data_IF_738354893322
#
_entry.id   IF_738354893322
#
_cell.length_a   1.000
_cell.length_b   1.000
_cell.length_c   1.000
_cell.angle_alpha   90.00
_cell.angle_beta   90.00
_cell.angle_gamma   90.00
#
_symmetry.space_group_name_H-M   'P 1'
#
loop_
_entity.id
_entity.type
_entity.pdbx_description
1 polymer ?
#
# COMPACT_ATOMS: atom_id res chain seq x y z
N UNK A 1 -29.30 -21.69 -15.81
CA UNK A 1 -28.60 -21.78 -16.88
C UNK A 1 -27.15 -20.89 -17.23
N UNK A 2 -27.23 -19.68 -16.38
CA UNK A 2 -25.78 -18.78 -16.22
C UNK A 2 -24.76 -19.31 -16.02
N UNK A 3 -24.70 -20.36 -15.11
CA UNK A 3 -23.57 -20.72 -14.48
C UNK A 3 -23.43 -22.06 -15.49
N UNK A 4 -24.27 -22.66 -16.31
CA UNK A 4 -23.47 -23.64 -17.32
C UNK A 4 -22.85 -23.03 -18.76
N UNK A 5 -22.99 -21.53 -18.69
CA UNK A 5 -22.95 -20.93 -19.82
C UNK A 5 -21.71 -20.76 -19.97
N UNK A 6 -21.30 -19.82 -18.47
CA UNK A 6 -20.05 -19.47 -18.17
C UNK A 6 -19.20 -20.60 -18.22
N UNK A 7 -19.27 -21.38 -17.49
CA UNK A 7 -18.23 -22.43 -17.80
C UNK A 7 -18.09 -23.68 -18.48
N UNK A 8 -19.19 -23.68 -19.94
CA UNK A 8 -18.67 -23.53 -20.77
C UNK A 8 -17.94 -22.78 -21.97
N UNK A 9 -18.14 -21.22 -21.37
CA UNK A 9 -17.48 -20.15 -21.88
C UNK A 9 -15.73 -20.36 -21.58
N UNK A 10 -15.28 -20.33 -20.21
CA UNK A 10 -14.43 -20.77 -18.94
C UNK A 10 -13.85 -22.03 -20.62
N UNK A 11 -13.93 -22.83 -20.62
CA UNK A 11 -13.74 -24.05 -21.34
C UNK A 11 -13.40 -23.44 -23.09
N UNK A 12 -13.67 -22.50 -23.72
CA UNK A 12 -13.94 -22.47 -25.23
C UNK A 12 -12.78 -21.42 -25.16
N UNK A 13 -12.27 -20.57 -24.45
CA UNK A 13 -11.33 -19.30 -24.24
C UNK A 13 -9.98 -19.88 -23.92
N UNK A 14 -10.11 -21.05 -23.48
CA UNK A 14 -8.83 -21.41 -23.32
C UNK A 14 -8.00 -22.10 -24.94
N UNK A 15 -8.99 -22.24 -25.66
CA UNK A 15 -8.55 -23.61 -26.69
C UNK A 15 -7.35 -22.55 -27.83
N UNK A 16 -7.63 -21.23 -27.98
CA UNK A 16 -6.68 -20.49 -29.02
C UNK A 16 -6.93 -18.71 -28.30
N UNK A 17 -6.05 -17.96 -29.28
CA UNK A 17 -6.11 -16.66 -29.03
C UNK A 17 -7.69 -16.42 -29.85
N UNK A 18 -7.85 -16.41 -30.91
CA UNK A 18 -9.67 -16.43 -31.66
C UNK A 18 -10.56 -16.98 -30.74
N UNK A 19 -10.38 -18.12 -30.37
CA UNK A 19 -11.31 -18.67 -29.17
C UNK A 19 -11.45 -17.86 -27.90
N UNK A 20 -10.28 -17.22 -27.52
CA UNK A 20 -10.16 -16.16 -26.41
C UNK A 20 -11.34 -15.49 -26.97
N UNK A 21 -10.63 -14.66 -27.87
CA UNK A 21 -11.33 -13.24 -28.03
C UNK A 21 -12.91 -13.93 -28.54
N UNK A 22 -13.24 -14.14 -28.96
CA UNK A 22 -14.78 -14.67 -29.47
C UNK A 22 -15.68 -14.96 -27.99
N UNK A 23 -15.46 -15.72 -27.32
CA UNK A 23 -16.06 -15.89 -25.94
C UNK A 23 -15.62 -15.39 -24.54
N UNK A 24 -14.37 -14.76 -24.81
CA UNK A 24 -14.18 -13.87 -23.33
C UNK A 24 -15.03 -13.32 -23.04
N UNK A 25 -15.68 -11.74 -24.13
CA UNK A 25 -16.89 -11.27 -23.76
C UNK A 25 -17.91 -11.60 -22.91
N UNK A 26 -18.68 -13.01 -24.01
CA UNK A 26 -19.70 -13.87 -23.10
C UNK A 26 -19.50 -14.12 -21.87
N UNK A 27 -18.28 -14.53 -20.94
CA UNK A 27 -17.57 -15.22 -19.89
C UNK A 27 -17.92 -14.34 -18.88
N UNK A 28 -17.23 -13.27 -19.32
CA UNK A 28 -17.45 -11.89 -18.47
C UNK A 28 -18.16 -11.66 -18.22
N UNK A 29 -19.62 -11.70 -19.20
CA UNK A 29 -20.87 -10.80 -18.80
C UNK A 29 -21.46 -12.06 -18.10
N UNK A 30 -21.13 -13.62 -17.97
CA UNK A 30 -21.93 -14.27 -17.11
C UNK A 30 -21.54 -14.13 -15.75
N UNK A 31 -20.11 -13.69 -15.77
CA UNK A 31 -19.56 -13.54 -14.06
C UNK A 31 -19.95 -12.26 -13.47
N UNK A 32 -20.74 -11.72 -14.47
CA UNK A 32 -20.97 -10.26 -14.07
C UNK A 32 -21.99 -10.21 -13.69
N UNK A 33 -23.34 -11.51 -13.67
CA UNK A 33 -24.46 -11.90 -12.92
C UNK A 33 -24.47 -12.19 -11.20
N UNK A 34 -23.16 -12.42 -11.30
CA UNK A 34 -22.86 -12.99 -9.71
C UNK A 34 -22.90 -11.92 -8.73
N UNK A 35 -23.44 -12.17 -7.48
CA UNK A 35 -23.13 -11.24 -6.48
C UNK A 35 -21.77 -10.61 -6.18
N UNK A 36 -21.53 -9.04 -6.18
CA UNK A 36 -20.61 -8.37 -6.28
C UNK A 36 -19.37 -7.86 -7.46
N UNK A 37 -20.11 -8.69 -8.58
CA UNK A 37 -19.27 -8.96 -9.83
C UNK A 37 -19.90 -7.38 -10.95
N UNK A 38 -20.66 -6.62 -10.64
CA UNK A 38 -21.69 -6.03 -11.48
C UNK A 38 -20.95 -4.98 -12.25
N UNK A 39 -19.36 -4.45 -11.53
CA UNK A 39 -18.64 -3.62 -12.64
C UNK A 39 -17.89 -4.44 -13.73
N UNK A 40 -17.76 -5.80 -13.57
CA UNK A 40 -17.36 -6.45 -15.17
C UNK A 40 -18.34 -6.06 -16.39
N UNK A 41 -19.78 -5.84 -15.89
CA UNK A 41 -20.74 -6.35 -16.92
C UNK A 41 -20.60 -5.33 -18.37
N UNK A 42 -19.94 -4.12 -18.35
CA UNK A 42 -19.02 -3.27 -19.23
C UNK A 42 -20.50 -2.88 -20.53
N UNK A 43 -20.37 -2.36 -21.62
CA UNK A 43 -21.12 -2.03 -22.44
C UNK A 43 -20.79 -3.07 -23.56
N UNK A 44 -22.16 -3.00 -24.52
CA UNK A 44 -22.64 -3.48 -25.04
C UNK A 44 -21.41 -3.63 -26.57
N UNK A 45 -21.04 -2.33 -26.58
CA UNK A 45 -19.84 -1.73 -27.74
C UNK A 45 -18.99 -1.92 -27.62
N UNK A 46 -17.87 -2.85 -26.55
CA UNK A 46 -16.67 -2.88 -26.03
C UNK A 46 -15.93 -3.79 -27.25
N UNK A 47 -14.68 -3.46 -27.26
CA UNK A 47 -13.98 -4.13 -27.97
C UNK A 47 -13.31 -5.30 -27.07
N UNK A 48 -12.83 -6.37 -27.51
CA UNK A 48 -12.34 -7.50 -27.11
C UNK A 48 -11.35 -6.93 -25.85
N UNK A 49 -10.14 -5.57 -26.23
CA UNK A 49 -9.48 -5.23 -25.86
C UNK A 49 -9.84 -4.58 -24.28
N UNK A 50 -11.06 -3.53 -24.87
CA UNK A 50 -11.54 -3.18 -23.57
C UNK A 50 -12.50 -3.95 -22.48
N UNK A 51 -12.56 -5.40 -23.14
CA UNK A 51 -12.42 -6.39 -22.37
C UNK A 51 -11.84 -6.92 -21.06
N UNK A 52 -10.85 -7.24 -21.46
CA UNK A 52 -9.29 -7.50 -21.53
C UNK A 52 -9.02 -6.41 -20.27
N UNK A 53 -9.02 -4.82 -20.46
CA UNK A 53 -8.21 -4.11 -19.78
C UNK A 53 -9.41 -4.28 -18.74
N UNK A 54 -10.89 -3.91 -18.64
CA UNK A 54 -11.37 -3.88 -17.65
C UNK A 54 -11.59 -4.96 -16.45
N UNK A 55 -11.23 -6.25 -16.63
CA UNK A 55 -10.95 -7.36 -15.93
C UNK A 55 -9.83 -7.41 -15.04
N UNK A 56 -8.70 -6.72 -16.16
CA UNK A 56 -7.38 -6.91 -15.22
C UNK A 56 -7.45 -5.13 -14.47
N UNK A 57 -8.48 -4.19 -14.47
CA UNK A 57 -8.66 -3.63 -13.92
C UNK A 57 -9.58 -4.15 -12.03
N UNK A 58 -10.17 -4.92 -12.28
CA UNK A 58 -11.28 -5.23 -11.56
C UNK A 58 -10.74 -5.88 -9.95
N UNK A 59 -9.65 -5.51 -9.48
CA UNK A 59 -8.96 -5.66 -8.17
C UNK A 59 -8.82 -4.42 -7.76
N UNK A 60 -8.57 -3.45 -8.27
CA UNK A 60 -8.13 -1.82 -7.61
C UNK A 60 -9.47 -0.99 -7.48
N UNK A 61 -10.00 -1.54 -6.02
CA UNK A 61 -11.40 -1.30 -6.09
C UNK A 61 -11.28 -1.81 -4.18
N UNK A 62 -12.06 -0.60 -3.01
CA UNK A 62 -12.02 -0.19 -2.04
C UNK A 62 -13.30 -1.63 -1.30
N UNK A 63 -13.75 -2.34 -2.27
CA UNK A 63 -15.34 -3.14 -1.70
C UNK A 63 -15.35 -4.40 -1.53
N UNK A 64 -15.96 -5.08 -0.91
CA UNK A 64 -15.75 -6.79 -1.33
C UNK A 64 -16.33 -7.28 -2.75
N UNK A 65 -15.42 -7.96 -3.43
CA UNK A 65 -15.48 -8.44 -4.52
C UNK A 65 -16.21 -9.79 -4.65
N UNK A 66 -16.82 -10.22 -5.86
CA UNK A 66 -17.60 -11.42 -6.25
C UNK A 66 -16.56 -12.43 -6.92
N UNK A 67 -16.79 -13.94 -6.71
CA UNK A 67 -15.91 -14.34 -7.55
C UNK A 67 -15.45 -13.80 -8.97
N UNK A 68 -14.19 -13.76 -9.32
CA UNK A 68 -14.08 -13.24 -10.05
C UNK A 68 -12.45 -13.49 -11.11
N UNK A 69 -12.03 -14.58 -9.40
CA UNK A 69 -10.46 -14.88 -9.80
C UNK A 69 -9.96 -16.09 -10.90
N UNK A 70 -10.91 -16.72 -11.98
CA UNK A 70 -11.35 -17.45 -12.81
C UNK A 70 -10.65 -16.17 -14.37
N UNK A 71 -11.43 -15.18 -14.19
CA UNK A 71 -11.91 -14.71 -15.29
C UNK A 71 -10.50 -13.59 -15.19
N UNK A 72 -10.01 -13.03 -14.28
CA UNK A 72 -8.94 -12.06 -13.74
C UNK A 72 -7.54 -12.94 -14.52
N UNK A 73 -7.72 -14.55 -14.01
CA UNK A 73 -6.70 -15.11 -14.24
C UNK A 73 -6.18 -15.85 -15.93
N UNK A 74 -7.57 -15.56 -16.92
CA UNK A 74 -7.38 -15.40 -18.38
C UNK A 74 -6.87 -13.99 -18.71
N UNK A 75 -7.71 -13.27 -18.08
CA UNK A 75 -7.27 -11.88 -18.61
C UNK A 75 -5.32 -11.78 -18.62
N UNK A 76 -5.16 -12.33 -17.49
CA UNK A 76 -3.22 -12.36 -16.93
C UNK A 76 -2.52 -13.05 -18.12
N UNK A 77 -3.19 -14.33 -18.49
CA UNK A 77 -2.07 -15.26 -18.62
C UNK A 77 -2.24 -14.83 -20.59
N UNK A 78 -3.56 -13.86 -21.03
CA UNK A 78 -3.67 -13.46 -22.16
C UNK A 78 -2.60 -12.47 -22.58
N UNK A 79 -2.60 -11.36 -21.54
CA UNK A 79 -1.48 -10.34 -21.37
C UNK A 79 -0.20 -11.09 -22.14
N UNK A 80 0.08 -12.12 -20.81
CA UNK A 80 1.12 -13.35 -21.03
C UNK A 80 1.94 -13.47 -22.46
N UNK A 81 0.92 -14.11 -22.80
CA UNK A 81 0.79 -14.94 -23.90
C UNK A 81 1.08 -14.11 -25.42
N UNK A 82 0.40 -13.26 -25.70
CA UNK A 82 0.49 -11.97 -25.94
C UNK A 82 2.17 -11.26 -26.41
N UNK A 83 2.53 -11.08 -25.16
CA UNK A 83 3.87 -10.33 -24.95
C UNK A 83 5.20 -11.03 -25.40
N UNK A 84 4.73 -12.92 -25.07
CA UNK A 84 5.14 -13.89 -25.25
C UNK A 84 5.66 -14.07 -27.17
N UNK A 85 4.40 -13.93 -27.50
CA UNK A 85 4.28 -14.16 -28.79
C UNK A 85 4.69 -12.51 -29.97
N UNK A 86 5.35 -12.16 -28.93
CA UNK A 86 5.69 -10.60 -29.70
C UNK A 86 4.48 -10.03 -30.28
N UNK A 87 3.34 -9.48 -29.58
CA UNK A 87 2.07 -8.61 -30.03
C UNK A 87 2.10 -7.70 -28.89
N UNK A 88 3.11 -6.29 -28.61
CA UNK A 88 3.31 -6.10 -27.90
C UNK A 88 2.13 -4.99 -28.02
N UNK A 89 2.02 -4.58 -29.15
CA UNK A 89 1.23 -3.79 -29.80
C UNK A 89 -0.48 -3.73 -29.28
N UNK A 90 -0.52 -5.10 -29.40
CA UNK A 90 -2.46 -5.45 -28.95
C UNK A 90 -2.30 -5.20 -27.52
N UNK A 91 -1.03 -5.58 -26.45
CA UNK A 91 -1.25 -5.35 -25.55
C UNK A 91 -0.98 -4.06 -24.86
N UNK A 92 0.00 -2.88 -25.66
CA UNK A 92 0.15 -1.43 -25.48
C UNK A 92 -1.81 -0.91 -25.41
N UNK A 93 -2.94 -1.43 -26.58
CA UNK A 93 -4.19 -1.07 -26.59
C UNK A 93 -4.89 -1.41 -25.56
N UNK A 94 -4.42 -3.12 -24.96
CA UNK A 94 -5.11 -3.18 -23.66
C UNK A 94 -4.71 -2.25 -22.42
N UNK A 95 -4.00 -1.81 -22.40
CA UNK A 95 -3.20 -1.19 -21.26
C UNK A 95 -2.99 0.29 -21.60
N UNK A 96 -4.16 0.85 -21.83
CA UNK A 96 -3.86 2.37 -22.53
C UNK A 96 -3.80 3.25 -21.49
N UNK A 97 -3.17 4.39 -21.40
CA UNK A 97 -2.33 5.34 -20.33
C UNK A 97 -3.41 5.55 -19.30
N UNK A 98 -4.58 5.73 -19.93
CA UNK A 98 -5.82 6.30 -18.92
C UNK A 98 -6.24 4.62 -17.74
N UNK A 99 -5.85 3.41 -17.91
CA UNK A 99 -6.27 2.43 -17.19
C UNK A 99 -4.41 2.02 -16.67
N UNK A 100 -3.44 2.33 -16.46
CA UNK A 100 -2.35 1.87 -16.39
C UNK A 100 -1.82 1.57 -14.94
N UNK A 101 -2.35 2.71 -14.36
CA UNK A 101 -2.21 2.63 -12.93
C UNK A 101 -3.59 1.89 -12.35
N UNK A 102 -4.70 1.60 -12.64
CA UNK A 102 -6.08 1.37 -12.34
C UNK A 102 -5.48 -0.46 -12.47
N UNK A 103 -4.86 -1.17 -14.06
CA UNK A 103 -4.67 -2.23 -13.71
C UNK A 103 -2.83 -2.74 -12.93
N UNK A 104 -2.13 -1.76 -12.85
CA UNK A 104 -0.85 -1.88 -11.81
C UNK A 104 -1.62 -2.31 -10.43
N UNK A 105 -2.73 -1.45 -9.72
CA UNK A 105 -3.38 -1.57 -8.56
C UNK A 105 -3.67 -3.11 -8.48
N UNK A 106 -4.75 -3.34 -9.47
CA UNK A 106 -5.07 -4.32 -9.48
C UNK A 106 -4.38 -5.65 -9.21
N UNK A 107 -3.38 -5.65 -10.19
CA UNK A 107 -2.09 -6.70 -10.22
C UNK A 107 -1.68 -6.79 -9.05
N UNK A 108 -1.62 -5.69 -8.35
CA UNK A 108 -0.39 -5.33 -7.05
C UNK A 108 -1.34 -6.37 -5.54
N UNK A 109 -2.69 -5.79 -5.94
CA UNK A 109 -3.54 -6.45 -4.90
C UNK A 109 -4.38 -7.70 -5.10
N UNK A 110 -4.01 -8.31 -6.38
CA UNK A 110 -4.99 -9.42 -6.82
C UNK A 110 -4.48 -10.49 -5.97
N UNK A 111 -5.69 -11.58 -5.55
CA UNK A 111 -4.86 -12.50 -4.53
C UNK A 111 -4.83 -14.11 -5.23
N UNK A 112 -4.32 -13.95 -6.63
CA UNK A 112 -4.29 -15.54 -7.27
C UNK A 112 -3.09 -15.69 -7.54
N UNK A 113 -2.06 -14.47 -8.26
CA UNK A 113 -0.96 -14.63 -8.63
C UNK A 113 0.08 -14.20 -7.86
N UNK A 114 1.64 -15.35 -7.52
CA UNK A 114 2.64 -14.69 -7.25
C UNK A 114 3.30 -13.60 -8.28
N UNK A 115 4.46 -13.03 -7.71
CA UNK A 115 5.40 -12.17 -8.40
C UNK A 115 5.40 -12.36 -9.96
N UNK A 116 6.32 -13.91 -10.37
CA UNK A 116 6.69 -14.64 -11.35
C UNK A 116 5.48 -14.48 -12.36
N UNK A 117 3.99 -14.91 -11.87
CA UNK A 117 2.73 -14.38 -12.32
C UNK A 117 3.15 -13.53 -13.41
N UNK A 118 2.78 -12.02 -12.71
CA UNK A 118 2.72 -10.31 -13.20
C UNK A 118 3.28 -10.39 -13.45
N UNK A 119 4.89 -10.11 -13.42
CA UNK A 119 6.34 -9.88 -13.28
C UNK A 119 6.33 -8.97 -14.52
N UNK A 120 5.97 -9.81 -16.14
CA UNK A 120 6.60 -9.44 -17.51
C UNK A 120 5.39 -8.50 -17.46
N UNK A 121 3.94 -8.54 -17.16
CA UNK A 121 3.07 -7.46 -17.46
C UNK A 121 3.57 -5.92 -16.75
N UNK A 122 4.03 -6.40 -15.62
CA UNK A 122 4.44 -5.36 -14.67
C UNK A 122 5.69 -4.71 -15.40
N UNK A 123 6.56 -4.83 -15.88
CA UNK A 123 7.67 -5.03 -16.70
C UNK A 123 7.34 -4.11 -17.95
N UNK A 124 6.41 -4.78 -18.68
CA UNK A 124 5.94 -4.08 -19.88
C UNK A 124 5.10 -2.77 -19.60
N UNK A 125 4.57 -2.59 -18.57
CA UNK A 125 3.78 -0.78 -18.21
C UNK A 125 4.97 -0.39 -17.49
N UNK A 126 5.93 -0.58 -16.77
CA UNK A 126 6.83 0.47 -15.99
C UNK A 126 8.31 0.61 -16.91
N UNK A 127 8.27 -0.14 -18.04
CA UNK A 127 9.29 -0.02 -18.84
C UNK A 127 9.95 1.62 -19.53
N UNK A 128 10.65 2.21 -18.91
CA UNK A 128 11.21 3.40 -19.19
C UNK A 128 10.46 4.37 -18.54
N UNK A 129 9.42 4.46 -17.50
CA UNK A 129 8.63 5.47 -16.92
C UNK A 129 8.32 4.88 -15.44
N UNK A 130 9.49 4.37 -15.05
CA UNK A 130 9.69 3.50 -13.66
C UNK A 130 9.38 4.96 -12.47
N UNK A 131 9.69 5.83 -12.63
CA UNK A 131 9.20 7.04 -11.69
C UNK A 131 8.24 7.22 -11.84
N UNK A 132 7.77 8.12 -13.18
CA UNK A 132 6.10 8.67 -13.37
C UNK A 132 4.81 7.65 -12.84
N UNK A 133 5.42 5.85 -12.78
CA UNK A 133 5.07 4.96 -12.21
C UNK A 133 5.19 5.02 -10.85
N UNK A 134 5.48 5.59 -10.37
CA UNK A 134 5.72 5.63 -8.63
C UNK A 134 4.76 7.10 -8.29
N UNK A 135 4.67 7.99 -9.34
CA UNK A 135 4.37 9.53 -9.10
C UNK A 135 3.04 9.01 -9.05
N UNK A 136 2.22 8.10 -9.99
CA UNK A 136 1.15 7.56 -10.30
C UNK A 136 0.53 6.73 -9.51
N UNK A 137 1.30 6.70 -8.61
CA UNK A 137 0.84 5.46 -7.63
C UNK A 137 0.92 5.96 -6.02
N UNK A 138 1.46 7.33 -5.91
CA UNK A 138 1.68 7.91 -5.04
C UNK A 138 0.28 7.81 -3.74
N UNK A 139 -0.79 8.17 -3.82
CA UNK A 139 -2.07 7.37 -3.63
C UNK A 139 -2.14 5.96 -3.00
N UNK A 140 -1.57 5.16 -3.55
CA UNK A 140 -2.18 3.81 -3.35
C UNK A 140 -1.14 3.38 -1.98
N UNK A 141 -0.15 3.64 -2.30
CA UNK A 141 1.08 3.39 -1.48
C UNK A 141 0.45 4.29 -0.28
N UNK A 142 -0.13 5.78 -0.36
CA UNK A 142 -0.25 6.11 0.86
C UNK A 142 -1.82 5.75 1.63
N UNK A 143 -2.44 4.95 0.83
CA UNK A 143 -3.40 4.34 1.13
C UNK A 143 -3.74 3.17 1.04
N UNK A 144 -2.63 2.01 1.22
CA UNK A 144 -2.84 0.62 1.09
C UNK A 144 -4.10 -0.12 1.53
N UNK A 145 -4.45 -0.51 0.75
CA UNK A 145 -6.10 -1.74 1.21
C UNK A 145 -5.22 -2.57 2.01
N UNK A 146 -6.01 -3.56 3.01
CA UNK A 146 -5.64 -5.16 3.57
C UNK A 146 -5.43 -5.81 2.31
N UNK A 147 -4.19 -5.92 2.00
CA UNK A 147 -3.20 -6.67 1.04
C UNK A 147 -2.99 -8.04 1.81
N UNK A 148 -2.89 -9.50 1.41
CA UNK A 148 -2.55 -10.11 1.53
C UNK A 148 -1.79 -10.81 1.29
N UNK A 149 -0.58 -11.74 1.74
CA UNK A 149 0.40 -12.59 1.15
C UNK A 149 -0.14 -13.37 0.36
N UNK A 150 0.16 -13.58 -0.93
CA UNK A 150 0.18 -14.56 -2.16
C UNK A 150 0.97 -15.32 -2.10
N UNK A 151 0.31 -16.63 -3.14
CA UNK A 151 1.54 -17.64 -4.06
C UNK A 151 2.30 -18.53 -2.74
N UNK A 152 3.03 -19.72 -3.12
CA UNK A 152 3.64 -20.48 -2.49
C UNK A 152 4.60 -19.74 -1.66
N UNK A 153 5.21 -18.76 -1.97
CA UNK A 153 6.29 -18.25 -0.86
C UNK A 153 5.81 -16.85 -0.38
N UNK A 154 4.55 -16.48 0.15
CA UNK A 154 4.17 -15.62 1.03
C UNK A 154 4.43 -14.41 0.81
N UNK A 155 4.27 -13.92 -1.14
CA UNK A 155 4.66 -12.76 -1.61
C UNK A 155 4.16 -11.51 -0.95
N UNK A 156 4.95 -10.47 -0.72
CA UNK A 156 3.87 -9.10 -0.43
C UNK A 156 4.30 -8.51 -1.95
N UNK A 157 3.18 -8.40 -2.91
CA UNK A 157 3.48 -8.03 -4.15
C UNK A 157 3.93 -6.61 -4.22
N UNK A 158 3.62 -5.85 -3.11
CA UNK A 158 3.60 -4.35 -2.92
C UNK A 158 5.31 -4.38 -3.18
N UNK A 159 5.45 -5.09 -2.26
CA UNK A 159 7.03 -5.09 -2.03
C UNK A 159 7.92 -5.47 -2.97
N UNK A 160 7.65 -6.37 -3.61
CA UNK A 160 8.22 -6.84 -4.77
C UNK A 160 8.22 -6.23 -5.83
N UNK A 161 6.76 -5.64 -6.22
CA UNK A 161 7.21 -4.35 -7.14
C UNK A 161 7.92 -2.91 -7.08
N UNK A 162 8.13 -2.47 -5.61
CA UNK A 162 9.23 -1.88 -5.27
C UNK A 162 10.60 -2.27 -4.84
N UNK A 163 10.89 -3.58 -5.04
CA UNK A 163 12.41 -3.81 -5.24
C UNK A 163 12.75 -4.49 -7.01
N UNK A 164 11.75 -4.42 -7.50
CA UNK A 164 12.17 -4.60 -9.25
C UNK A 164 12.10 -3.50 -9.31
N UNK A 165 11.60 -2.44 -9.45
CA UNK A 165 11.80 -0.89 -9.53
C UNK A 165 13.49 -0.78 -9.44
N UNK A 166 14.02 -0.75 -8.56
CA UNK A 166 15.14 -0.14 -7.83
C UNK A 166 16.10 -1.06 -8.77
N UNK A 167 16.51 -1.56 -9.61
CA UNK A 167 17.65 -1.60 -10.76
C UNK A 167 17.74 -0.53 -11.81
N UNK A 168 15.97 -0.05 -12.10
CA UNK A 168 16.00 0.51 -13.39
C UNK A 168 15.79 1.94 -12.83
N UNK A 169 16.31 2.59 -11.77
CA UNK A 169 16.00 3.82 -11.02
C UNK A 169 17.19 4.31 -11.37
N UNK A 170 16.65 6.13 -11.31
CA UNK A 170 18.14 6.76 -11.88
C UNK A 170 18.86 7.50 -10.31
N UNK A 171 20.48 7.00 -10.32
CA UNK A 171 20.86 7.12 -9.67
C UNK A 171 20.69 8.50 -9.06
N UNK A 172 20.59 9.60 -9.10
CA UNK A 172 19.76 10.75 -8.00
C UNK A 172 18.75 10.31 -7.69
N UNK A 173 18.08 9.08 -7.85
CA UNK A 173 16.60 8.80 -7.81
C UNK A 173 16.32 9.87 -6.13
N UNK A 174 15.14 9.97 -6.19
CA UNK A 174 14.63 10.57 -5.00
C UNK A 174 12.71 10.29 -4.96
N UNK A 175 12.24 9.80 -3.78
CA UNK A 175 10.83 9.13 -3.92
C UNK A 175 10.03 10.72 -4.08
N UNK A 176 8.97 10.48 -4.91
CA UNK A 176 8.19 12.01 -5.51
C UNK A 176 7.75 12.01 -3.83
N UNK A 177 7.12 13.21 -4.05
CA UNK A 177 6.20 13.80 -2.70
C UNK A 177 4.68 13.47 -3.25
N UNK A 178 3.95 13.26 -2.57
CA UNK A 178 4.17 12.57 -0.87
C UNK A 178 3.82 11.71 -0.66
N UNK A 179 4.84 10.57 -1.42
CA UNK A 179 5.02 9.16 -1.36
C UNK A 179 5.17 8.80 0.11
N UNK A 180 4.31 8.29 0.61
CA UNK A 180 3.95 7.82 1.96
C UNK A 180 4.57 6.38 2.05
N UNK A 181 5.63 5.43 3.05
CA UNK A 181 5.71 4.03 2.90
C UNK A 181 5.18 4.11 4.59
N UNK A 182 4.97 4.15 5.41
CA UNK A 182 3.80 3.88 6.65
C UNK A 182 3.52 3.03 6.22
N UNK A 183 2.36 3.03 5.47
CA UNK A 183 1.38 2.20 5.51
C UNK A 183 2.07 0.32 4.84
N UNK A 184 3.10 0.91 3.74
CA UNK A 184 4.07 -0.44 3.74
C UNK A 184 4.64 -1.38 4.55
N UNK A 185 5.54 0.04 5.55
CA UNK A 185 6.16 -0.72 6.98
C UNK A 185 5.24 -1.70 7.23
N UNK A 186 4.12 -1.16 7.96
CA UNK A 186 2.85 -1.62 8.56
C UNK A 186 2.49 -2.73 8.30
N UNK A 187 1.95 -2.73 6.54
CA UNK A 187 1.73 -4.28 5.82
C UNK A 187 2.91 -5.09 6.56
N UNK A 188 4.08 -4.97 5.62
CA UNK A 188 5.04 -5.90 6.37
C UNK A 188 5.26 -6.26 7.40
N UNK A 189 5.36 -6.07 9.11
CA UNK A 189 4.73 -5.68 10.17
C UNK A 189 4.06 -6.51 10.79
N UNK A 190 2.88 -6.80 9.73
CA UNK A 190 1.55 -7.51 9.93
C UNK A 190 1.96 -8.66 9.64
N UNK A 191 2.89 -9.20 8.52
CA UNK A 191 3.32 -10.95 8.53
C UNK A 191 4.38 -11.48 8.39
N UNK A 192 5.42 -10.85 9.89
CA UNK A 192 7.06 -11.17 9.54
C UNK A 192 6.56 -12.76 9.89
N UNK A 193 6.07 -13.83 10.22
CA UNK A 193 5.90 -15.10 10.24
C UNK A 193 5.85 -15.98 9.41
N UNK A 194 5.23 -15.34 8.72
CA UNK A 194 4.51 -15.90 7.18
C UNK A 194 5.85 -15.44 6.06
N UNK A 195 6.30 -14.19 6.19
CA UNK A 195 6.89 -13.98 4.98
C UNK A 195 8.83 -14.07 5.38
N UNK A 196 9.44 -14.96 6.82
CA UNK A 196 10.06 -15.34 6.74
C UNK A 196 11.49 -15.26 5.77
N UNK A 197 11.35 -15.74 5.18
CA UNK A 197 12.12 -15.88 3.86
C UNK A 197 13.23 -14.92 2.99
N UNK A 198 11.31 -13.58 3.06
CA UNK A 198 11.59 -12.47 2.39
C UNK A 198 11.46 -11.52 3.16
N UNK A 199 11.79 -11.61 4.55
CA UNK A 199 12.13 -10.64 5.24
C UNK A 199 13.64 -9.80 4.86
N UNK A 200 14.49 -10.40 4.47
CA UNK A 200 15.50 -10.12 4.32
C UNK A 200 15.84 -9.10 2.90
N UNK A 201 15.23 -9.41 1.58
CA UNK A 201 15.18 -8.87 0.90
C UNK A 201 14.35 -7.65 1.00
N UNK A 202 13.07 -7.71 1.51
CA UNK A 202 11.98 -6.92 1.78
C UNK A 202 12.43 -5.79 2.49
N UNK A 203 13.65 -6.25 3.59
CA UNK A 203 13.43 -4.74 4.33
C UNK A 203 14.87 -4.24 3.40
N UNK A 204 15.56 -4.48 2.54
CA UNK A 204 16.85 -4.01 1.73
C UNK A 204 16.11 -3.32 0.30
N UNK A 205 14.57 -3.70 0.11
CA UNK A 205 14.17 -2.53 -0.70
C UNK A 205 13.53 -1.45 -0.14
N UNK A 206 13.03 -1.78 1.15
CA UNK A 206 12.00 -0.91 2.21
C UNK A 206 13.77 0.35 2.49
N UNK A 207 14.53 -0.04 3.21
CA UNK A 207 15.50 1.44 3.27
C UNK A 207 15.99 1.55 1.92
N UNK A 208 16.05 0.87 0.88
CA UNK A 208 16.40 1.78 -0.07
C UNK A 208 15.03 3.09 -0.58
N UNK A 209 14.53 2.75 -0.67
CA UNK A 209 13.11 3.74 -0.41
C UNK A 209 13.50 4.80 0.55
N UNK A 210 13.57 4.30 1.98
CA UNK A 210 13.53 4.95 3.11
C UNK A 210 15.02 6.68 3.22
N UNK A 211 16.04 5.54 2.30
CA UNK A 211 17.18 6.64 2.48
C UNK A 211 17.36 7.35 0.87
N UNK A 212 16.17 7.08 -0.12
CA UNK A 212 16.03 8.01 -0.99
C UNK A 212 14.76 9.50 -0.96
N UNK A 213 14.81 9.59 -0.15
CA UNK A 213 13.67 10.63 0.50
C UNK A 213 12.84 10.06 1.34
N UNK A 214 12.26 8.75 1.09
CA UNK A 214 11.08 8.12 1.60
C UNK A 214 10.97 8.27 3.33
N UNK A 215 12.18 8.52 3.65
CA UNK A 215 11.88 8.97 5.18
C UNK A 215 11.57 10.26 6.20
N UNK A 216 11.38 10.90 5.06
CA UNK A 216 10.94 12.28 5.32
C UNK A 216 9.64 12.45 5.29
N UNK A 217 8.82 11.77 4.39
CA UNK A 217 7.62 11.48 3.82
C UNK A 217 6.73 10.75 5.07
N UNK A 218 7.44 9.65 5.89
CA UNK A 218 6.20 8.95 6.94
C UNK A 218 5.75 10.01 7.03
N UNK A 219 3.83 9.33 7.20
CA UNK A 219 2.82 10.12 8.09
C UNK A 219 3.15 9.39 9.14
N UNK A 220 3.32 8.55 9.42
CA UNK A 220 3.65 8.19 11.63
C UNK A 220 5.17 7.23 10.95
N UNK A 221 5.76 7.34 12.36
CA UNK A 221 7.10 7.14 12.47
C UNK A 221 7.18 5.72 13.08
N UNK A 222 6.20 5.38 13.81
CA UNK A 222 6.08 4.10 14.80
C UNK A 222 6.23 2.93 13.99
N UNK A 223 5.59 2.50 12.35
CA UNK A 223 5.88 1.56 11.83
C UNK A 223 7.12 1.95 11.49
N UNK A 224 7.79 2.49 11.32
CA UNK A 224 9.16 2.66 10.72
C UNK A 224 10.30 2.31 12.14
N UNK A 225 9.87 3.25 13.34
CA UNK A 225 10.50 2.46 14.54
C UNK A 225 10.12 0.82 14.55
N UNK A 226 9.20 0.14 14.62
CA UNK A 226 9.00 -0.92 14.68
C UNK A 226 9.77 -2.33 13.62
N UNK A 227 10.23 -1.09 12.53
CA UNK A 227 10.38 -2.18 11.37
C UNK A 227 11.66 -1.88 11.46
N UNK A 228 12.46 -1.27 11.99
CA UNK A 228 14.36 -0.70 12.02
C UNK A 228 14.69 -1.46 12.88
N UNK A 229 13.33 -1.59 14.42
CA UNK A 229 14.04 -3.12 15.76
C UNK A 229 13.86 -4.34 14.81
N UNK A 230 12.85 -4.78 13.97
CA UNK A 230 12.80 -6.00 13.40
C UNK A 230 14.07 -5.92 12.27
N UNK A 231 14.69 -5.16 11.60
CA UNK A 231 15.92 -5.75 11.15
C UNK A 231 17.20 -5.68 11.44
N UNK A 232 17.47 -5.22 13.36
CA UNK A 232 18.31 -5.55 13.74
C UNK A 232 18.09 -6.90 14.34
N UNK A 233 17.25 -7.69 14.33
CA UNK A 233 16.98 -9.01 14.92
C UNK A 233 17.31 -10.18 13.47
N UNK A 234 17.25 -9.31 12.28
CA UNK A 234 17.47 -10.68 11.36
C UNK A 234 18.83 -10.94 11.42
N UNK A 235 18.74 -12.37 11.22
CA UNK A 235 20.16 -13.01 11.10
C UNK A 235 21.06 -12.27 9.97
N UNK A 236 22.25 -11.68 10.86
CA UNK A 236 23.23 -11.91 9.24
C UNK A 236 23.35 -12.63 8.34
N UNK A 237 22.88 -12.45 7.07
CA UNK A 237 23.61 -13.28 6.19
C UNK A 237 25.01 -12.97 5.70
N UNK A 238 25.94 -13.69 5.66
CA UNK A 238 27.34 -13.45 5.65
C UNK A 238 28.07 -12.54 4.21
N UNK A 239 26.04 -12.34 3.51
CA UNK A 239 26.60 -11.13 2.10
C UNK A 239 27.14 -9.95 1.92
N UNK A 240 27.74 -9.21 1.38
CA UNK A 240 28.23 -8.12 1.23
C UNK A 240 26.97 -7.04 1.44
N UNK A 241 25.84 -6.87 1.29
CA UNK A 241 24.44 -6.43 1.36
C UNK A 241 23.79 -6.47 2.62
N UNK A 242 23.92 -7.83 3.36
CA UNK A 242 23.26 -7.62 4.86
C UNK A 242 23.31 -6.89 6.06
N UNK A 243 25.03 -6.77 5.79
CA UNK A 243 25.26 -5.25 6.75
C UNK A 243 24.89 -4.16 6.79
N UNK A 244 24.22 -3.63 4.97
CA UNK A 244 23.63 -2.50 5.03
C UNK A 244 22.99 -2.11 6.10
N UNK A 245 21.92 -3.37 5.53
CA UNK A 245 20.63 -2.64 6.03
C UNK A 245 20.16 -2.97 7.89
N UNK A 246 21.06 -3.67 8.79
CA UNK A 246 21.22 -3.11 9.83
C UNK A 246 21.99 -2.01 10.48
N UNK A 247 22.77 -1.59 9.70
CA UNK A 247 23.42 -0.71 9.60
C UNK A 247 22.30 0.69 9.59
N UNK A 248 21.65 0.41 8.42
CA UNK A 248 21.31 1.66 8.15
C UNK A 248 19.78 1.63 9.53
N UNK A 249 19.28 0.32 9.88
CA UNK A 249 18.36 1.01 10.51
C UNK A 249 19.21 1.36 11.95
N UNK A 250 20.34 0.87 12.41
CA UNK A 250 21.01 1.89 13.47
C UNK A 250 21.27 3.14 13.26
N UNK A 251 21.61 3.49 12.13
CA UNK A 251 21.67 4.45 11.68
C UNK A 251 20.33 5.40 11.78
N UNK A 252 18.79 5.05 11.68
CA UNK A 252 17.70 5.57 11.72
C UNK A 252 17.65 5.58 13.08
N UNK A 253 17.83 4.91 14.23
CA UNK A 253 17.69 5.03 15.77
C UNK A 253 18.53 5.67 16.65
N UNK A 254 19.57 5.49 16.18
CA UNK A 254 20.48 6.57 17.09
C UNK A 254 20.78 8.23 16.69
N UNK A 255 20.13 8.42 15.93
CA UNK A 255 20.33 10.38 15.60
C UNK A 255 18.51 10.56 16.14
N UNK A 256 17.79 9.83 16.11
CA UNK A 256 15.91 9.97 15.85
C UNK A 256 15.65 9.56 17.31
N UNK A 257 15.97 9.88 18.61
CA UNK A 257 15.30 9.83 19.70
C UNK A 257 14.21 10.19 19.47
N UNK A 258 13.33 11.07 18.76
CA UNK A 258 12.13 11.25 18.56
C UNK A 258 11.41 9.58 17.81
N UNK A 259 12.10 8.64 17.73
CA UNK A 259 11.56 7.25 17.01
C UNK A 259 10.89 6.50 18.60
N UNK A 260 11.74 6.60 19.16
CA UNK A 260 11.76 5.98 20.84
C UNK A 260 9.93 6.55 21.33
N UNK A 261 9.37 5.61 21.34
CA UNK A 261 8.30 5.91 21.90
C UNK A 261 8.04 6.63 23.68
N UNK A 262 7.91 7.42 24.16
CA UNK A 262 8.61 8.25 25.32
C UNK A 262 7.85 6.86 25.74
N UNK A 263 8.13 7.23 26.95
CA UNK A 263 7.40 6.05 28.41
C UNK A 263 5.75 6.90 28.31
N UNK A 264 4.53 5.83 28.22
CA UNK A 264 3.20 6.78 28.02
C UNK A 264 2.99 7.65 29.93
N UNK A 265 2.98 8.97 29.11
CA UNK A 265 2.80 9.86 30.69
C UNK A 265 2.09 9.57 31.78
N UNK A 266 2.98 9.88 32.70
CA UNK A 266 2.55 9.76 34.17
C UNK A 266 1.71 10.47 34.65
N UNK A 267 0.82 9.89 35.58
CA UNK A 267 -0.35 10.40 36.03
C UNK A 267 -0.30 11.77 36.41
N UNK A 268 1.18 12.36 36.82
CA UNK A 268 1.66 13.59 37.43
C UNK A 268 2.07 14.48 36.10
N UNK A 269 2.57 13.91 34.92
CA UNK A 269 2.34 15.01 33.62
C UNK A 269 1.08 14.77 32.97
N UNK A 270 0.21 13.74 32.83
CA UNK A 270 -0.91 13.93 32.87
C UNK A 270 -1.85 14.87 33.66
N UNK A 271 -1.72 15.09 34.74
CA UNK A 271 -1.77 15.98 36.01
C UNK A 271 -1.46 17.72 35.43
N UNK A 272 -0.30 17.57 34.68
CA UNK A 272 0.34 19.03 35.05
C UNK A 272 -0.19 19.93 33.67
N UNK A 273 -0.12 18.77 32.64
CA UNK A 273 -1.62 19.17 31.38
C UNK A 273 -2.54 19.57 31.76
N UNK A 274 -2.94 18.80 32.72
CA UNK A 274 -4.45 19.73 33.05
C UNK A 274 -4.15 20.53 33.67
N UNK A 275 -3.92 20.89 34.57
CA UNK A 275 -2.93 22.30 35.33
C UNK A 275 -3.05 23.22 34.52
N UNK A 276 -2.14 23.10 33.28
CA UNK A 276 -2.01 24.15 32.23
C UNK A 276 -3.01 24.85 31.54
N UNK A 277 -3.65 23.58 31.23
CA UNK A 277 -4.92 24.02 30.35
C UNK A 277 -5.87 24.85 31.33
N UNK A 278 -6.25 24.04 32.81
CA UNK A 278 -7.17 25.18 33.34
C UNK A 278 -6.26 26.61 33.85
N UNK A 279 -5.43 26.54 34.25
CA UNK A 279 -4.95 27.88 34.46
C UNK A 279 -4.74 28.86 32.92
N UNK A 280 -4.72 28.08 31.78
CA UNK A 280 -4.30 29.39 30.76
C UNK A 280 -6.00 29.69 30.89
N UNK A 281 -6.91 29.11 30.97
CA UNK A 281 -9.18 29.27 30.90
C UNK A 281 -9.04 30.69 32.14
N UNK A 282 -8.13 30.37 32.98
CA UNK A 282 -8.98 31.28 34.21
C UNK A 282 -8.43 32.98 33.49
N UNK A 283 -6.67 32.90 32.79
CA UNK A 283 -6.12 33.90 32.65
C UNK A 283 -5.65 33.87 31.62
N UNK A 284 -5.96 34.35 30.86
CA UNK A 284 -5.65 34.73 29.20
C UNK A 284 -4.92 35.82 28.31
N UNK A 285 -4.49 36.89 29.88
CA UNK A 285 -3.84 37.61 29.72
C UNK A 285 -1.65 37.96 29.47
N UNK A 286 -1.94 36.52 29.88
CA UNK A 286 -0.22 35.92 30.07
C UNK A 286 0.70 35.41 28.97
N UNK A 287 1.65 36.00 28.58
CA UNK A 287 2.91 35.59 27.54
C UNK A 287 3.05 34.02 27.73
N UNK A 288 3.26 33.93 29.32
CA UNK A 288 4.42 32.42 30.05
C UNK A 288 3.15 31.61 29.51
N UNK A 289 1.86 31.90 29.57
CA UNK A 289 0.42 31.27 29.66
C UNK A 289 0.24 30.56 28.03
N UNK A 290 0.33 30.88 27.07
CA UNK A 290 0.77 30.89 25.56
C UNK A 290 1.53 29.81 25.44
N UNK A 291 2.70 29.92 25.48
CA UNK A 291 3.60 28.81 25.87
C UNK A 291 3.25 27.17 26.29
N UNK A 292 3.01 27.50 27.70
CA UNK A 292 2.06 26.32 28.58
C UNK A 292 0.92 25.78 27.75
N UNK A 293 0.10 26.89 26.71
CA UNK A 293 -0.96 26.27 25.97
C UNK A 293 -0.36 25.66 24.50
N UNK A 294 0.86 26.07 23.85
CA UNK A 294 1.26 25.39 23.05
C UNK A 294 1.74 24.16 23.15
N UNK A 295 2.52 23.92 24.58
CA UNK A 295 3.12 22.54 24.85
C UNK A 295 1.97 21.47 25.28
N UNK A 296 0.82 22.01 25.84
CA UNK A 296 -0.08 21.34 26.38
C UNK A 296 -0.99 20.39 24.97
N UNK A 297 -1.10 21.95 23.71
CA UNK A 297 -1.85 21.23 22.67
C UNK A 297 -0.55 20.51 21.65
N UNK A 298 0.55 20.38 21.82
CA UNK A 298 1.80 19.58 21.27
C UNK A 298 1.05 18.29 22.20
N UNK A 299 1.34 18.35 23.25
CA UNK A 299 0.99 16.62 24.01
C UNK A 299 -0.50 16.22 23.69
N UNK A 300 -1.21 16.89 23.33
CA UNK A 300 -2.61 16.31 23.08
C UNK A 300 -2.48 15.88 21.73
N UNK A 301 -2.01 16.57 20.59
CA UNK A 301 -1.58 16.23 19.37
C UNK A 301 -0.95 14.71 19.40
N UNK A 302 0.37 14.46 20.23
CA UNK A 302 1.36 13.70 20.49
C UNK A 302 -0.26 12.13 20.89
N UNK A 303 -0.34 12.39 21.99
CA UNK A 303 -1.21 11.46 22.72
C UNK A 303 -3.02 10.79 21.55
N UNK A 304 -3.05 11.95 20.59
CA UNK A 304 -3.87 11.53 19.57
C UNK A 304 -3.27 10.67 18.52
N UNK A 305 -1.86 10.89 17.86
CA UNK A 305 -1.33 10.28 17.35
C UNK A 305 -1.02 9.03 17.48
N UNK A 306 -0.84 8.37 19.41
CA UNK A 306 -0.14 7.50 19.20
C UNK A 306 -1.65 6.23 19.81
N UNK A 307 -2.86 7.18 19.14
CA UNK A 307 -4.25 5.66 19.30
C UNK A 307 -4.90 5.71 20.42
N UNK A 308 -4.02 6.66 21.83
CA UNK A 308 -4.67 6.60 23.09
C UNK A 308 -6.05 7.66 23.83
N UNK A 309 -6.98 7.16 21.91
CA UNK A 309 -8.58 7.82 22.62
C UNK A 309 -9.30 7.37 23.99
N UNK A 310 -9.14 6.60 24.45
CA UNK A 310 -9.59 6.31 25.77
C UNK A 310 -9.09 7.26 26.52
N UNK A 311 -7.62 7.17 26.98
CA UNK A 311 -6.62 8.08 27.72
C UNK A 311 -7.21 9.98 27.40
N UNK A 312 -7.14 10.08 26.36
CA UNK A 312 -7.70 11.41 25.51
C UNK A 312 -9.18 11.72 26.23
N UNK A 313 -9.86 10.69 26.11
CA UNK A 313 -11.42 11.21 26.44
C UNK A 313 -11.20 11.31 27.99
N UNK A 314 -10.65 10.39 28.47
CA UNK A 314 -10.59 10.73 30.18
C UNK A 314 -10.60 11.84 30.56
N UNK A 315 -8.94 12.90 30.01
CA UNK A 315 -8.67 14.04 30.39
C UNK A 315 -9.31 14.88 29.61
N UNK A 316 -10.33 14.69 28.91
CA UNK A 316 -11.13 15.70 28.09
C UNK A 316 -12.27 15.87 28.75
N UNK A 317 -12.94 14.81 29.60
CA UNK A 317 -13.78 14.44 30.33
C UNK A 317 -13.70 15.24 31.70
N UNK A 318 -12.30 15.87 32.00
CA UNK A 318 -11.73 16.27 33.68
C UNK A 318 -11.76 17.98 33.63
N UNK A 319 -11.22 18.28 31.90
CA UNK A 319 -11.43 19.60 31.33
C UNK A 319 -12.86 19.69 30.90
N UNK A 320 -13.62 21.06 31.69
CA UNK A 320 -14.98 21.27 30.96
C UNK A 320 -15.02 21.89 29.84
N UNK A 321 -15.77 20.70 28.61
CA UNK A 321 -15.78 20.61 27.40
C UNK A 321 -16.55 22.00 26.93
N UNK A 322 -17.94 22.53 27.71
CA UNK A 322 -18.22 24.26 27.71
C UNK A 322 -17.01 25.16 27.55
N UNK A 323 -16.04 24.97 27.96
CA UNK A 323 -15.33 26.19 27.98
C UNK A 323 -14.02 25.83 27.03
N UNK A 324 -13.72 24.55 26.35
CA UNK A 324 -13.10 24.69 25.62
C UNK A 324 -13.42 25.16 24.21
N UNK A 325 -15.03 25.27 23.74
CA UNK A 325 -15.83 25.41 22.78
C UNK A 325 -15.81 27.22 22.53
N UNK A 326 -15.30 27.70 23.37
CA UNK A 326 -14.95 28.98 23.56
C UNK A 326 -13.48 29.80 22.90
N UNK A 327 -12.90 28.55 22.77
CA UNK A 327 -11.55 29.11 21.96
C UNK A 327 -11.63 29.00 20.98
N UNK A 328 -12.11 27.93 19.91
CA UNK A 328 -12.39 27.82 18.27
C UNK A 328 -13.33 29.35 17.89
#
# INVERSE_FOLDING_TARGET
>A
MTRWCRDHCRVLVRRSHESHREFFPAWVFFTSLDPGNEDLRGYRSDSHEQNVARVLSSFDRDRKLGDREDVFASAVVKCKSLLRDDRSETVTRILSPDIRSSVLRSLLQNPIFSWGGIKDIVAFITRGNEVAVLEELVEFFSNLPDIKPVGRYIELLVIDFLSFLIPSLPSMFTLPRPFDLAPTLALLLRYPSEIENSLWPYSDALIYFLDHGGFEQLSSLRPAYDFFQLCLTLPSDDGPTSTSSQGRARFYLEPHWGLIALPPPSHEELQNLVNALQSYQNDMASEDLEKNFVDAVIECDYLAREGSQLEMKALLHQVDRVSLLGLL
#
